data_IF_523886188497
#
_entry.id   IF_523886188497
#
_cell.length_a   1.000
_cell.length_b   1.000
_cell.length_c   1.000
_cell.angle_alpha   90.00
_cell.angle_beta   90.00
_cell.angle_gamma   90.00
#
_symmetry.space_group_name_H-M   'P 1'
#
loop_
_entity.id
_entity.type
_entity.pdbx_description
1 polymer ?
#
# COMPACT_ATOMS: atom_id res chain seq x y z
N UNK A 1 12.94 -20.35 -66.24
CA UNK A 1 12.20 -18.90 -66.35
C UNK A 1 10.77 -19.21 -65.75
N UNK A 2 11.22 -18.15 -64.49
CA UNK A 2 9.95 -18.00 -63.38
C UNK A 2 8.32 -18.97 -63.79
N UNK A 3 8.63 -19.91 -62.24
CA UNK A 3 8.03 -20.80 -62.12
C UNK A 3 6.79 -20.12 -61.00
N UNK A 4 5.72 -19.99 -61.15
CA UNK A 4 5.09 -20.23 -59.96
C UNK A 4 4.44 -21.17 -58.68
N UNK A 5 4.85 -21.35 -57.55
CA UNK A 5 3.72 -21.96 -56.72
C UNK A 5 2.57 -21.12 -56.36
N UNK A 6 1.55 -21.96 -56.50
CA UNK A 6 0.47 -22.79 -56.24
C UNK A 6 0.00 -22.95 -54.88
N UNK A 7 -0.97 -22.29 -54.32
CA UNK A 7 -2.14 -22.14 -53.18
C UNK A 7 -1.81 -23.82 -52.56
N UNK A 8 -1.58 -24.00 -51.40
CA UNK A 8 -1.87 -25.29 -50.42
C UNK A 8 -3.21 -24.81 -49.48
N UNK A 9 -4.14 -25.36 -50.00
CA UNK A 9 -5.40 -25.76 -49.08
C UNK A 9 -5.09 -26.50 -47.87
N UNK A 10 -5.50 -26.35 -46.59
CA UNK A 10 -5.78 -26.95 -45.19
C UNK A 10 -7.13 -26.89 -45.24
N UNK A 11 -7.06 -27.81 -45.08
CA UNK A 11 -8.85 -28.46 -44.60
C UNK A 11 -9.65 -28.84 -43.38
N UNK A 12 -10.93 -27.31 -42.74
CA UNK A 12 -11.10 -27.80 -41.47
C UNK A 12 -11.85 -29.02 -41.60
N UNK A 13 -11.38 -29.49 -40.75
CA UNK A 13 -12.97 -30.45 -40.47
C UNK A 13 -13.91 -29.89 -39.41
N UNK A 14 -15.04 -30.53 -39.62
CA UNK A 14 -16.00 -29.55 -38.88
C UNK A 14 -16.62 -30.59 -37.47
N UNK A 15 -16.63 -30.59 -36.68
CA UNK A 15 -17.06 -31.39 -35.60
C UNK A 15 -18.35 -31.77 -35.66
N UNK A 16 -19.10 -33.01 -35.85
CA UNK A 16 -20.50 -33.45 -35.66
C UNK A 16 -21.29 -33.22 -34.56
N UNK A 17 -22.39 -32.40 -34.79
CA UNK A 17 -23.38 -32.12 -34.19
C UNK A 17 -24.28 -32.88 -34.36
N UNK A 18 -25.13 -34.33 -33.65
CA UNK A 18 -26.85 -34.18 -34.37
C UNK A 18 -27.47 -33.39 -33.72
N UNK A 19 -28.39 -33.04 -35.51
CA UNK A 19 -29.01 -32.28 -34.71
C UNK A 19 -31.06 -32.71 -35.19
N UNK A 20 -31.83 -32.09 -34.47
CA UNK A 20 -33.41 -32.78 -35.08
C UNK A 20 -34.20 -33.61 -34.57
N UNK A 21 -35.49 -34.04 -34.24
CA UNK A 21 -36.37 -32.78 -34.72
C UNK A 21 -37.45 -32.95 -33.75
N UNK A 22 -38.64 -31.66 -32.98
CA UNK A 22 -39.97 -31.26 -32.98
C UNK A 22 -40.75 -32.10 -32.43
N UNK A 23 -41.45 -31.29 -31.86
CA UNK A 23 -43.08 -31.32 -31.13
C UNK A 23 -43.61 -31.66 -30.12
N UNK A 24 -44.24 -30.91 -29.52
CA UNK A 24 -45.35 -29.73 -29.70
C UNK A 24 -46.08 -29.67 -28.38
N UNK A 25 -46.61 -28.73 -28.05
CA UNK A 25 -47.78 -27.79 -27.73
C UNK A 25 -48.26 -28.35 -26.17
N UNK A 26 -48.11 -27.22 -25.45
CA UNK A 26 -49.35 -26.79 -24.11
C UNK A 26 -49.10 -27.41 -23.23
N UNK A 27 -48.84 -26.23 -22.05
CA UNK A 27 -49.72 -25.59 -21.71
C UNK A 27 -50.15 -26.77 -20.23
N UNK A 28 -50.04 -26.08 -19.07
CA UNK A 28 -50.85 -26.25 -17.43
C UNK A 28 -50.32 -25.65 -16.59
N UNK A 29 -50.25 -25.06 -16.29
CA UNK A 29 -49.72 -24.70 -14.37
C UNK A 29 -51.06 -25.18 -13.51
N UNK A 30 -50.78 -25.43 -12.53
CA UNK A 30 -51.24 -25.28 -11.11
C UNK A 30 -50.40 -26.17 -10.16
N UNK A 31 -50.00 -25.06 -9.03
CA UNK A 31 -48.98 -25.75 -7.91
C UNK A 31 -50.63 -25.94 -6.84
N UNK A 32 -50.36 -26.97 -5.78
CA UNK A 32 -49.05 -26.92 -4.65
C UNK A 32 -49.11 -27.89 -3.44
N UNK A 33 -47.73 -28.21 -2.96
CA UNK A 33 -47.56 -29.12 -1.96
C UNK A 33 -48.56 -29.08 -0.49
N UNK A 34 -48.39 -29.46 0.34
CA UNK A 34 -47.82 -30.49 1.11
C UNK A 34 -48.28 -32.41 1.89
N UNK A 35 -47.15 -32.03 2.10
CA UNK A 35 -46.78 -33.46 3.48
C UNK A 35 -47.29 -34.62 3.39
N UNK A 36 -46.70 -35.44 4.16
CA UNK A 36 -46.73 -36.64 5.72
C UNK A 36 -46.80 -37.94 5.26
N UNK A 37 -45.75 -38.78 5.89
CA UNK A 37 -46.03 -40.50 6.14
C UNK A 37 -46.38 -41.75 5.54
N UNK A 38 -44.79 -42.13 5.80
CA UNK A 38 -44.52 -43.50 6.69
C UNK A 38 -44.68 -44.66 5.78
N UNK A 39 -44.23 -45.35 5.84
CA UNK A 39 -44.12 -46.97 5.59
C UNK A 39 -44.18 -47.55 4.35
N UNK A 40 -43.81 -48.13 3.55
CA UNK A 40 -42.92 -49.75 3.48
C UNK A 40 -41.36 -50.17 2.16
N UNK A 41 -41.00 -50.56 2.59
CA UNK A 41 -39.67 -51.60 2.07
C UNK A 41 -39.96 -52.13 1.16
N UNK A 42 -39.46 -52.95 0.26
CA UNK A 42 -38.01 -53.08 0.08
C UNK A 42 -37.22 -53.15 -1.83
N UNK A 43 -36.33 -52.59 -1.88
CA UNK A 43 -35.75 -52.81 -3.44
C UNK A 43 -33.70 -52.54 -2.23
N UNK A 44 -32.79 -53.52 -2.94
CA UNK A 44 -31.72 -53.29 -2.85
C UNK A 44 -30.87 -52.64 -2.90
N UNK A 45 -29.93 -51.63 -2.06
CA UNK A 45 -28.62 -50.99 -2.43
C UNK A 45 -27.58 -51.58 -1.23
N UNK A 46 -26.09 -51.90 -2.31
CA UNK A 46 -24.73 -52.44 -1.76
C UNK A 46 -24.00 -51.39 -1.32
N UNK A 47 -24.14 -51.06 0.09
CA UNK A 47 -22.95 -50.41 0.78
C UNK A 47 -22.16 -51.44 2.15
N UNK A 48 -21.03 -51.40 2.35
CA UNK A 48 -20.42 -51.91 2.69
C UNK A 48 -20.40 -50.66 4.05
N UNK A 49 -20.51 -51.79 5.16
CA UNK A 49 -20.23 -51.42 6.26
C UNK A 49 -19.22 -51.68 7.32
N UNK A 50 -18.54 -50.38 7.86
CA UNK A 50 -17.41 -50.03 8.68
C UNK A 50 -17.07 -51.25 9.66
N UNK A 51 -17.17 -51.73 10.10
CA UNK A 51 -16.85 -52.13 11.88
C UNK A 51 -16.93 -51.25 12.82
N UNK A 52 -17.21 -51.12 13.98
CA UNK A 52 -16.82 -50.25 15.29
C UNK A 52 -15.45 -51.04 15.63
N UNK A 53 -14.60 -50.43 16.04
CA UNK A 53 -13.86 -50.28 17.08
C UNK A 53 -13.84 -50.45 18.27
N UNK A 54 -13.30 -51.13 19.55
CA UNK A 54 -13.18 -52.04 20.80
C UNK A 54 -13.24 -50.07 21.81
N UNK A 55 -13.81 -49.98 22.48
CA UNK A 55 -13.52 -48.71 23.33
C UNK A 55 -12.26 -48.77 24.15
N UNK A 56 -11.34 -47.74 24.00
CA UNK A 56 -10.16 -47.36 24.60
C UNK A 56 -10.40 -45.80 25.12
N UNK A 57 -10.24 -46.09 26.47
CA UNK A 57 -10.22 -44.32 27.36
C UNK A 57 -9.43 -43.82 26.98
N UNK A 58 -9.84 -42.42 26.33
CA UNK A 58 -8.68 -41.53 26.12
C UNK A 58 -9.83 -40.14 26.73
N UNK A 59 -9.34 -39.77 27.52
CA UNK A 59 -9.52 -38.56 28.15
C UNK A 59 -8.75 -37.31 27.19
N UNK A 60 -9.62 -36.29 27.26
CA UNK A 60 -8.72 -35.11 26.55
C UNK A 60 -7.81 -34.79 27.38
N UNK A 61 -6.75 -35.23 26.92
CA UNK A 61 -5.74 -34.46 27.37
C UNK A 61 -5.28 -32.98 26.97
N UNK A 62 -5.71 -32.14 28.22
CA UNK A 62 -5.50 -30.61 27.73
C UNK A 62 -4.36 -29.98 26.98
N UNK A 63 -4.06 -29.69 26.07
CA UNK A 63 -2.67 -29.29 25.71
C UNK A 63 -2.82 -27.99 26.39
N UNK A 64 -1.78 -27.69 27.34
CA UNK A 64 -1.45 -26.83 28.24
C UNK A 64 -0.49 -25.99 26.86
N UNK A 65 -1.49 -24.68 27.01
CA UNK A 65 -0.71 -23.67 26.36
C UNK A 65 0.33 -23.28 27.25
N UNK A 66 1.84 -23.84 27.11
CA UNK A 66 2.84 -23.04 27.32
C UNK A 66 2.56 -21.59 26.50
N UNK A 67 2.93 -20.79 27.38
CA UNK A 67 2.80 -19.50 27.19
C UNK A 67 4.66 -19.24 26.58
N UNK A 68 3.60 -18.75 25.17
CA UNK A 68 5.31 -18.92 24.34
C UNK A 68 5.71 -17.79 24.11
N UNK A 69 6.52 -17.29 25.40
CA UNK A 69 7.48 -16.29 25.05
C UNK A 69 8.93 -17.06 25.17
N UNK A 70 9.20 -17.87 25.49
CA UNK A 70 10.70 -18.44 25.21
C UNK A 70 11.32 -19.86 24.30
N UNK A 71 10.10 -20.24 23.48
CA UNK A 71 10.42 -20.60 22.44
C UNK A 71 11.04 -20.30 20.95
N UNK A 72 10.29 -18.65 20.90
CA UNK A 72 11.01 -17.82 19.69
C UNK A 72 12.16 -17.91 19.76
N UNK A 73 13.40 -18.31 20.47
CA UNK A 73 14.67 -17.98 20.09
C UNK A 73 15.35 -18.90 19.98
N UNK A 74 14.79 -20.24 20.31
CA UNK A 74 15.33 -21.42 20.28
C UNK A 74 15.39 -22.19 18.64
N UNK A 75 14.78 -21.53 17.77
CA UNK A 75 14.68 -21.96 16.28
C UNK A 75 14.87 -20.70 15.45
N UNK A 76 15.70 -19.97 15.53
CA UNK A 76 16.23 -18.59 14.57
C UNK A 76 16.93 -19.03 13.77
N UNK A 77 17.13 -19.04 12.55
CA UNK A 77 17.97 -19.61 11.82
C UNK A 77 19.49 -18.26 12.04
N UNK A 78 20.28 -18.98 11.35
CA UNK A 78 21.96 -18.06 11.77
C UNK A 78 21.76 -16.94 11.30
N UNK A 79 21.90 -16.24 12.15
CA UNK A 79 22.17 -14.66 11.70
C UNK A 79 23.17 -14.46 11.18
N UNK A 80 23.44 -13.49 10.21
CA UNK A 80 24.62 -13.62 9.04
C UNK A 80 25.71 -12.44 9.74
N UNK A 81 26.33 -13.61 10.36
CA UNK A 81 27.90 -12.81 10.72
C UNK A 81 28.91 -12.47 9.54
N UNK A 82 29.80 -12.04 9.97
CA UNK A 82 30.75 -11.90 9.16
C UNK A 82 31.83 -13.02 8.33
N UNK A 83 31.81 -14.24 9.19
CA UNK A 83 31.77 -15.28 9.08
C UNK A 83 31.04 -16.27 7.87
N UNK A 84 30.31 -16.35 7.83
CA UNK A 84 28.88 -17.22 7.37
C UNK A 84 27.72 -16.15 6.24
N UNK A 85 28.11 -14.64 6.21
CA UNK A 85 27.60 -13.89 5.08
C UNK A 85 28.26 -14.60 3.75
N UNK A 86 27.10 -15.29 2.93
CA UNK A 86 27.97 -15.48 1.59
C UNK A 86 28.64 -14.76 0.39
N UNK A 87 28.42 -13.01 0.41
CA UNK A 87 28.80 -12.34 0.00
C UNK A 87 29.56 -11.28 0.28
N UNK A 88 29.86 -11.40 2.03
CA UNK A 88 30.79 -10.88 2.36
C UNK A 88 30.50 -9.23 2.86
N UNK A 89 28.88 -8.62 2.52
CA UNK A 89 28.67 -7.49 2.86
C UNK A 89 28.93 -6.91 4.13
N UNK A 90 28.85 -7.83 5.18
CA UNK A 90 28.85 -7.35 6.41
C UNK A 90 30.44 -6.97 6.60
N UNK A 91 31.44 -7.13 5.77
CA UNK A 91 32.55 -6.29 5.80
C UNK A 91 32.47 -5.36 4.93
N UNK A 92 31.73 -4.94 4.30
CA UNK A 92 31.59 -3.79 4.04
C UNK A 92 30.89 -2.52 4.95
N UNK A 93 30.42 -2.97 5.95
CA UNK A 93 29.66 -2.07 7.13
C UNK A 93 30.68 -1.58 7.82
N UNK A 94 30.30 0.15 8.05
CA UNK A 94 31.37 0.69 8.33
C UNK A 94 30.36 1.19 9.56
N UNK A 95 31.43 1.34 10.93
CA UNK A 95 30.94 2.04 12.20
C UNK A 95 30.51 3.38 12.30
N UNK A 96 30.15 3.94 12.86
CA UNK A 96 30.00 5.36 13.33
C UNK A 96 31.18 5.91 13.15
N UNK A 97 32.03 5.57 14.55
CA UNK A 97 33.04 6.01 14.62
C UNK A 97 34.61 6.04 13.44
N UNK A 98 34.01 5.07 12.38
CA UNK A 98 34.33 5.18 11.16
C UNK A 98 34.14 6.54 10.33
N UNK A 99 32.32 6.47 10.34
CA UNK A 99 31.81 7.41 9.46
C UNK A 99 32.39 8.72 9.75
N UNK A 100 32.56 8.81 11.07
CA UNK A 100 32.78 9.93 11.39
C UNK A 100 33.91 10.69 10.95
N UNK A 101 35.22 9.57 11.26
CA UNK A 101 36.62 9.87 10.79
C UNK A 101 36.54 9.85 9.04
N UNK A 102 36.16 9.19 8.10
CA UNK A 102 35.73 9.62 6.96
C UNK A 102 35.27 11.20 6.60
N UNK A 103 34.20 11.44 7.73
CA UNK A 103 33.86 12.65 7.09
C UNK A 103 34.96 13.44 7.53
N UNK A 104 35.62 13.59 8.67
CA UNK A 104 36.72 14.26 9.29
C UNK A 104 38.00 14.47 8.52
N UNK A 105 38.60 13.20 7.77
CA UNK A 105 39.62 13.12 6.63
C UNK A 105 39.21 13.83 5.57
N UNK A 106 37.65 13.77 4.94
CA UNK A 106 37.44 14.02 3.44
C UNK A 106 37.23 15.83 3.76
N UNK A 107 36.74 16.26 5.24
CA UNK A 107 36.96 17.73 5.36
C UNK A 107 38.19 18.46 5.44
N UNK A 108 39.04 17.62 5.96
CA UNK A 108 40.60 18.10 6.41
C UNK A 108 41.56 17.90 4.55
N UNK A 109 40.77 17.44 3.89
CA UNK A 109 41.58 17.07 2.80
C UNK A 109 42.06 19.12 2.03
N UNK A 110 42.81 20.14 2.64
CA UNK A 110 43.06 21.28 2.56
C UNK A 110 44.24 21.43 1.13
N UNK A 111 43.74 21.55 -0.47
CA UNK A 111 44.42 21.93 -1.38
C UNK A 111 44.99 22.79 -0.83
N UNK A 112 46.39 23.36 -1.10
CA UNK A 112 47.30 24.14 -0.52
C UNK A 112 47.37 25.58 -0.48
N UNK A 113 47.81 26.33 0.34
CA UNK A 113 47.80 27.74 0.19
C UNK A 113 47.13 28.50 -0.21
N UNK A 114 45.58 28.81 -0.78
CA UNK A 114 44.53 29.93 -0.27
C UNK A 114 43.32 29.78 0.14
N UNK A 115 42.69 31.42 0.01
CA UNK A 115 41.66 31.57 0.50
C UNK A 115 40.66 30.55 1.41
N UNK A 116 39.70 30.76 2.41
CA UNK A 116 39.58 29.22 2.71
C UNK A 116 37.81 29.34 2.04
N UNK A 117 38.14 28.03 1.05
CA UNK A 117 36.50 27.75 0.81
C UNK A 117 35.86 26.64 1.40
N UNK A 118 35.44 27.07 2.84
CA UNK A 118 34.70 26.73 3.43
C UNK A 118 33.36 25.69 3.15
N UNK A 119 32.83 25.57 2.01
CA UNK A 119 31.52 25.51 1.65
C UNK A 119 31.52 24.12 0.55
N UNK A 120 32.47 23.87 -0.05
CA UNK A 120 32.30 22.64 -0.64
C UNK A 120 32.75 21.21 -0.58
N UNK A 121 34.17 21.33 0.60
CA UNK A 121 34.32 20.33 1.21
C UNK A 121 33.76 19.76 2.64
N UNK A 122 33.05 20.57 2.95
CA UNK A 122 32.00 20.29 3.96
C UNK A 122 30.63 19.60 3.34
N UNK A 123 30.33 20.05 2.20
CA UNK A 123 29.04 19.89 1.30
C UNK A 123 29.47 18.42 0.84
N UNK A 124 30.84 17.89 0.19
CA UNK A 124 31.32 17.09 0.24
C UNK A 124 31.43 15.72 1.17
N UNK A 125 31.56 16.33 2.29
CA UNK A 125 31.90 15.21 3.27
C UNK A 125 30.54 14.87 3.70
N UNK A 126 29.70 15.47 4.07
CA UNK A 126 27.94 15.71 4.28
C UNK A 126 27.49 13.89 3.45
N UNK A 127 27.58 14.32 1.92
CA UNK A 127 27.36 13.87 1.31
C UNK A 127 27.73 12.85 1.27
N UNK A 128 29.00 12.25 1.30
CA UNK A 128 29.81 10.89 1.50
C UNK A 128 29.49 9.83 2.59
N UNK A 129 29.15 10.68 3.89
CA UNK A 129 28.45 10.41 5.27
C UNK A 129 27.10 9.84 4.59
N UNK A 130 26.39 10.54 3.92
CA UNK A 130 25.10 9.89 4.08
C UNK A 130 25.05 9.05 3.11
N UNK A 131 25.74 8.65 1.88
CA UNK A 131 26.29 7.27 0.91
C UNK A 131 26.85 6.29 1.66
N UNK A 132 27.29 6.38 2.89
CA UNK A 132 27.82 5.23 3.61
C UNK A 132 26.93 5.07 4.68
N UNK A 133 26.08 6.10 5.33
CA UNK A 133 25.16 5.51 6.01
C UNK A 133 23.96 5.11 5.05
N UNK A 134 23.26 5.42 3.95
CA UNK A 134 22.91 4.89 2.89
C UNK A 134 22.92 3.52 2.94
N UNK A 135 24.15 2.76 2.30
CA UNK A 135 25.18 2.07 2.75
C UNK A 135 25.03 1.02 3.33
N UNK A 136 24.93 1.63 5.00
CA UNK A 136 24.83 0.56 6.12
C UNK A 136 23.42 0.24 5.67
N UNK A 137 22.54 0.95 6.01
CA UNK A 137 20.92 0.54 6.30
C UNK A 137 20.59 -0.57 5.20
N UNK A 138 21.41 -0.43 3.76
CA UNK A 138 21.03 -1.02 3.01
C UNK A 138 21.58 -2.70 3.21
N UNK A 139 23.08 -2.72 3.77
CA UNK A 139 23.87 -3.70 4.31
C UNK A 139 22.98 -4.20 5.36
N UNK A 140 22.49 -3.75 6.55
CA UNK A 140 21.71 -4.03 7.72
C UNK A 140 20.50 -4.97 7.03
N UNK A 141 19.53 -4.18 6.20
CA UNK A 141 18.27 -4.64 5.37
C UNK A 141 18.57 -5.79 4.86
N UNK A 142 19.76 -6.22 3.73
CA UNK A 142 20.17 -7.74 3.57
C UNK A 142 20.19 -8.50 4.36
N UNK A 143 21.01 -8.22 5.40
CA UNK A 143 21.65 -9.17 6.36
C UNK A 143 20.59 -9.48 7.37
N UNK A 144 19.49 -8.79 7.34
CA UNK A 144 18.53 -8.75 8.03
C UNK A 144 17.81 -10.84 8.07
N UNK A 145 17.75 -11.32 8.82
CA UNK A 145 16.77 -12.68 8.48
C UNK A 145 15.16 -12.16 8.16
N UNK A 146 14.98 -12.93 7.08
CA UNK A 146 13.48 -12.90 7.09
C UNK A 146 12.59 -12.74 8.45
N UNK A 147 12.44 -13.80 9.20
CA UNK A 147 12.12 -13.58 10.26
C UNK A 147 11.97 -12.44 11.16
N UNK A 148 13.41 -11.54 11.32
CA UNK A 148 13.64 -10.71 11.82
C UNK A 148 12.55 -9.01 11.28
N UNK A 149 12.24 -9.12 9.68
CA UNK A 149 11.61 -8.34 9.08
C UNK A 149 9.85 -8.61 9.27
N UNK A 150 9.72 -9.65 9.77
CA UNK A 150 8.27 -10.51 9.93
C UNK A 150 8.04 -10.26 11.09
N UNK A 151 8.68 -9.90 12.18
CA UNK A 151 8.99 -9.85 13.99
C UNK A 151 8.28 -8.12 13.99
N UNK A 152 9.37 -7.30 13.31
CA UNK A 152 9.46 -6.14 12.93
C UNK A 152 8.24 -6.00 12.91
N UNK A 153 7.60 -6.07 11.55
CA UNK A 153 6.21 -5.54 11.43
C UNK A 153 5.23 -5.96 11.99
N UNK A 154 5.25 -7.06 12.42
CA UNK A 154 4.28 -7.41 13.49
C UNK A 154 4.48 -6.99 15.06
N UNK A 155 5.49 -6.28 15.28
CA UNK A 155 5.57 -5.68 16.12
C UNK A 155 5.03 -4.10 16.02
N UNK A 156 5.60 -3.74 14.69
CA UNK A 156 4.88 -2.46 14.30
C UNK A 156 3.83 -2.26 13.97
N UNK A 157 2.85 -3.53 13.71
CA UNK A 157 1.03 -3.47 13.89
C UNK A 157 0.83 -4.28 15.13
N UNK A 158 1.64 -4.88 15.94
CA UNK A 158 0.86 -4.63 17.55
C UNK A 158 1.18 -4.50 18.59
N UNK A 159 2.36 -3.36 18.70
CA UNK A 159 2.94 -3.14 19.95
C UNK A 159 3.34 -1.29 19.54
N UNK A 160 1.98 -0.47 20.33
CA UNK A 160 1.34 0.32 20.82
C UNK A 160 0.23 0.75 21.24
N UNK A 161 -0.26 -0.57 22.11
CA UNK A 161 -1.97 -0.48 21.81
C UNK A 161 -2.53 0.23 22.53
N UNK A 162 -2.02 1.39 23.75
CA UNK A 162 -2.68 2.64 24.29
C UNK A 162 -2.38 3.94 23.78
N UNK A 163 -1.14 3.95 23.83
CA UNK A 163 -0.82 5.48 23.62
C UNK A 163 -1.11 5.89 21.90
N UNK A 164 -0.59 4.97 21.14
CA UNK A 164 -0.79 4.95 19.85
C UNK A 164 -2.42 4.68 19.53
N UNK A 165 -3.14 4.10 20.38
CA UNK A 165 -4.45 4.05 19.62
C UNK A 165 -5.45 5.25 20.11
N UNK A 166 -5.42 5.74 22.16
CA UNK A 166 -5.61 6.87 21.56
C UNK A 166 -4.96 7.85 20.80
N UNK A 167 -3.66 8.04 20.46
CA UNK A 167 -3.03 9.31 19.37
C UNK A 167 -4.24 8.87 18.13
N UNK A 168 -4.64 7.90 17.34
CA UNK A 168 -4.91 7.51 16.04
C UNK A 168 -6.94 8.14 16.58
N UNK A 169 -6.92 7.50 17.11
CA UNK A 169 -8.33 7.57 18.09
C UNK A 169 -8.88 9.25 18.21
N UNK A 170 -8.00 9.36 19.16
CA UNK A 170 -8.43 10.98 19.58
C UNK A 170 -7.87 12.14 18.09
N UNK A 171 -7.18 11.49 17.95
CA UNK A 171 -7.23 12.80 16.28
C UNK A 171 -7.79 12.42 15.73
N UNK A 172 -8.50 11.03 15.02
CA UNK A 172 -9.69 10.96 14.38
C UNK A 172 -11.04 11.84 15.21
N UNK A 173 -11.37 11.55 16.25
CA UNK A 173 -12.83 11.98 17.54
C UNK A 173 -12.04 13.40 16.96
N UNK A 174 -11.01 13.86 17.13
CA UNK A 174 -10.26 15.76 17.39
C UNK A 174 -11.47 15.99 15.49
N UNK A 175 -10.40 15.07 14.58
CA UNK A 175 -10.85 15.41 13.18
C UNK A 175 -12.64 15.92 12.82
N UNK A 176 -13.12 14.84 13.25
CA UNK A 176 -14.73 15.06 13.40
C UNK A 176 -15.38 16.06 14.02
N UNK A 177 -14.66 16.46 15.38
CA UNK A 177 -15.26 17.93 15.76
C UNK A 177 -15.01 18.73 15.27
N UNK A 178 -13.58 18.97 15.01
CA UNK A 178 -12.84 20.06 13.78
C UNK A 178 -14.26 19.87 12.47
N UNK A 179 -14.40 19.29 11.84
CA UNK A 179 -15.12 19.13 10.66
C UNK A 179 -16.26 20.20 10.81
N UNK A 180 -16.97 19.56 12.27
CA UNK A 180 -18.47 20.31 12.80
C UNK A 180 -18.46 21.25 12.76
N UNK A 181 -16.99 21.86 13.40
CA UNK A 181 -17.11 22.98 14.35
C UNK A 181 -16.65 24.09 12.70
N UNK A 182 -16.20 23.89 11.93
CA UNK A 182 -15.57 24.21 10.43
C UNK A 182 -16.61 24.37 9.46
N UNK A 183 -17.68 23.61 9.11
CA UNK A 183 -18.81 23.68 9.16
C UNK A 183 -19.98 24.35 9.49
N UNK A 184 -20.04 24.79 11.16
CA UNK A 184 -20.77 25.93 11.54
C UNK A 184 -19.62 26.78 11.12
N UNK A 185 -18.82 27.44 11.20
CA UNK A 185 -18.04 28.28 10.57
C UNK A 185 -18.61 28.63 9.37
N UNK A 186 -18.35 27.93 8.40
CA UNK A 186 -18.71 28.58 6.85
C UNK A 186 -19.91 28.96 6.56
N UNK A 187 -20.90 27.89 7.31
CA UNK A 187 -22.55 28.23 6.91
C UNK A 187 -22.91 29.39 7.64
N UNK A 188 -22.17 29.94 9.06
CA UNK A 188 -22.71 30.92 9.45
C UNK A 188 -22.01 32.52 9.10
N UNK A 189 -20.78 32.34 8.35
CA UNK A 189 -19.64 33.16 7.87
C UNK A 189 -20.46 33.88 6.05
N UNK A 190 -20.55 32.46 5.55
CA UNK A 190 -20.65 32.58 4.41
C UNK A 190 -19.70 33.31 3.44
N UNK A 191 -18.86 32.63 3.73
CA UNK A 191 -17.11 32.86 3.25
C UNK A 191 -17.25 31.75 2.67
N UNK A 192 -16.30 32.16 1.23
CA UNK A 192 -15.92 31.26 0.31
C UNK A 192 -14.93 30.34 0.79
N UNK A 193 -13.50 31.04 0.97
CA UNK A 193 -12.59 30.83 1.26
C UNK A 193 -12.84 29.77 2.91
N UNK A 194 -13.53 29.90 3.96
CA UNK A 194 -13.95 28.97 4.68
C UNK A 194 -15.07 27.91 4.26
N UNK A 195 -16.01 27.98 3.36
CA UNK A 195 -16.48 26.73 2.57
C UNK A 195 -15.32 25.50 1.88
N UNK A 196 -14.18 26.52 1.89
CA UNK A 196 -13.19 25.83 1.22
C UNK A 196 -12.61 24.61 2.12
N UNK A 197 -11.93 25.06 3.08
CA UNK A 197 -11.25 24.57 4.30
C UNK A 197 -12.55 23.22 5.10
N UNK A 198 -13.62 24.05 5.16
CA UNK A 198 -14.58 23.18 5.59
C UNK A 198 -15.10 21.83 4.48
N UNK A 199 -14.45 22.25 3.01
CA UNK A 199 -14.63 20.95 2.56
C UNK A 199 -13.52 19.85 2.90
N UNK A 200 -12.60 20.64 2.64
CA UNK A 200 -11.35 19.59 3.11
C UNK A 200 -11.59 18.95 4.80
N UNK A 201 -11.83 19.62 5.83
CA UNK A 201 -11.70 19.02 7.01
C UNK A 201 -12.76 18.21 7.23
N UNK A 202 -14.17 18.04 6.21
CA UNK A 202 -15.29 17.58 6.47
C UNK A 202 -14.99 15.76 5.55
N UNK A 203 -14.10 15.62 4.55
CA UNK A 203 -13.56 14.94 3.60
C UNK A 203 -12.73 13.92 3.92
N UNK A 204 -11.45 14.58 4.64
CA UNK A 204 -10.90 14.04 5.81
C UNK A 204 -10.86 12.59 6.76
N UNK A 205 -11.93 13.18 7.12
CA UNK A 205 -12.82 11.51 8.24
C UNK A 205 -13.55 10.77 6.80
N UNK A 206 -14.12 11.10 6.14
CA UNK A 206 -14.96 10.43 5.10
C UNK A 206 -13.54 9.31 4.83
N UNK A 207 -12.54 10.17 4.34
CA UNK A 207 -11.63 9.68 3.56
C UNK A 207 -11.17 8.33 4.01
N UNK A 208 -10.97 8.20 5.85
CA UNK A 208 -10.47 7.25 6.85
C UNK A 208 -12.31 6.35 6.64
N UNK A 209 -13.17 6.38 6.80
CA UNK A 209 -14.41 5.70 6.49
C UNK A 209 -14.38 4.80 5.58
N UNK A 210 -14.08 5.31 4.05
CA UNK A 210 -13.84 4.82 3.01
C UNK A 210 -12.50 3.86 2.98
N UNK A 211 -11.35 3.97 3.70
CA UNK A 211 -10.55 3.52 3.72
C UNK A 211 -10.96 1.44 4.93
N UNK A 212 -11.34 2.53 5.71
CA UNK A 212 -12.05 0.99 6.69
C UNK A 212 -13.31 0.91 6.05
N UNK A 213 -14.16 1.18 5.10
CA UNK A 213 -14.91 -0.05 4.66
C UNK A 213 -14.67 -0.75 3.48
N UNK A 214 -13.67 -0.30 2.63
CA UNK A 214 -12.41 -1.14 1.67
C UNK A 214 -11.85 -2.25 2.40
N UNK A 215 -11.12 -1.85 3.20
CA UNK A 215 -10.32 -2.85 4.08
C UNK A 215 -11.35 -4.20 4.29
N UNK A 216 -12.22 -3.55 5.19
CA UNK A 216 -13.78 -4.83 5.69
C UNK A 216 -14.44 -5.58 3.96
N UNK A 217 -14.43 -4.93 3.39
CA UNK A 217 -14.94 -5.55 1.96
C UNK A 217 -13.78 -6.27 1.44
N UNK A 218 -12.27 -6.05 1.34
CA UNK A 218 -11.62 -7.26 1.22
C UNK A 218 -11.22 -8.22 2.04
N UNK A 219 -11.85 -7.90 3.37
CA UNK A 219 -11.31 -9.46 4.56
C UNK A 219 -13.11 -10.19 3.90
N UNK A 220 -14.13 -9.40 3.25
CA UNK A 220 -15.16 -10.40 2.96
C UNK A 220 -14.97 -10.74 1.20
N UNK A 221 -13.65 -11.87 1.36
CA UNK A 221 -13.39 -11.67 -0.19
C UNK A 221 -13.86 -13.39 -0.40
N UNK A 222 -14.70 -13.76 -1.65
CA UNK A 222 -15.12 -15.24 -2.16
C UNK A 222 -13.70 -15.53 -3.37
N UNK A 223 -13.34 -16.87 -2.81
CA UNK A 223 -12.07 -16.82 -3.46
C UNK A 223 -12.64 -17.46 -4.92
N UNK A 224 -13.66 -17.70 -4.83
CA UNK A 224 -14.39 -18.41 -6.22
C UNK A 224 -14.59 -16.82 -7.50
N UNK A 225 -14.81 -16.10 -6.74
CA UNK A 225 -15.38 -14.60 -7.83
C UNK A 225 -14.34 -14.01 -8.00
N UNK A 226 -12.92 -14.07 -6.97
CA UNK A 226 -12.03 -13.09 -7.36
C UNK A 226 -10.14 -13.81 -6.81
N UNK A 227 -9.89 -15.19 -7.43
CA UNK A 227 -8.89 -15.82 -7.55
C UNK A 227 -7.63 -14.69 -6.76
N UNK A 228 -7.33 -13.78 -7.60
CA UNK A 228 -6.34 -12.77 -6.91
C UNK A 228 -6.92 -11.81 -5.89
N UNK A 229 -7.91 -12.13 -4.97
CA UNK A 229 -8.25 -11.23 -3.63
C UNK A 229 -8.74 -9.53 -4.30
N UNK A 230 -8.86 -9.22 -3.17
CA UNK A 230 -9.71 -7.60 -3.92
C UNK A 230 -8.78 -6.32 -3.03
N UNK A 231 -7.46 -7.18 -2.87
CA UNK A 231 -6.25 -5.79 -2.88
C UNK A 231 -6.45 -4.22 -2.80
N UNK A 232 -6.63 -4.69 -4.30
CA UNK A 232 -7.03 -3.43 -5.99
C UNK A 232 -8.35 -2.89 -5.37
N UNK A 233 -9.32 -3.40 -4.65
CA UNK A 233 -10.46 -2.26 -4.23
C UNK A 233 -9.95 -1.41 -3.23
N UNK A 234 -8.81 -1.08 -2.22
CA UNK A 234 -8.22 -0.09 -1.85
C UNK A 234 -8.20 0.84 -2.47
N UNK A 235 -7.13 0.84 -3.67
CA UNK A 235 -6.93 1.75 -4.05
C UNK A 235 -7.85 2.38 -5.10
N UNK A 236 -9.06 1.29 -6.07
CA UNK A 236 -9.75 1.82 -6.49
C UNK A 236 -10.74 3.07 -5.68
N UNK A 237 -11.22 2.36 -4.23
CA UNK A 237 -11.59 3.69 -3.80
C UNK A 237 -11.01 4.85 -2.96
N UNK A 238 -9.55 4.97 -3.08
CA UNK A 238 -8.42 5.56 -2.72
C UNK A 238 -9.07 6.91 -4.15
N UNK A 239 -8.81 6.62 -5.53
CA UNK A 239 -9.07 6.78 -6.85
C UNK A 239 -10.37 7.62 -6.65
N UNK A 240 -11.92 6.99 -6.44
CA UNK A 240 -12.79 7.11 -6.07
C UNK A 240 -12.79 8.49 -5.94
N UNK A 241 -12.44 8.41 -4.45
CA UNK A 241 -12.96 9.47 -3.47
C UNK A 241 -11.11 10.74 -3.88
N UNK A 242 -10.72 10.71 -4.35
CA UNK A 242 -9.92 12.29 -4.59
C UNK A 242 -10.22 12.55 -5.86
N UNK A 243 -11.30 11.89 -6.86
CA UNK A 243 -12.13 12.21 -8.46
C UNK A 243 -13.21 12.99 -7.48
N UNK A 244 -13.81 12.66 -6.41
CA UNK A 244 -15.09 13.32 -5.92
C UNK A 244 -14.22 14.51 -5.21
N UNK A 245 -12.95 14.95 -4.34
CA UNK A 245 -12.17 16.01 -3.76
C UNK A 245 -12.18 16.69 -5.24
N UNK A 246 -11.47 16.20 -6.12
CA UNK A 246 -11.04 17.45 -7.19
C UNK A 246 -12.54 18.00 -7.87
N UNK A 247 -13.71 17.36 -8.08
CA UNK A 247 -15.02 17.61 -8.22
C UNK A 247 -15.12 18.54 -7.09
N UNK A 248 -15.64 18.46 -5.81
CA UNK A 248 -15.52 19.39 -5.20
C UNK A 248 -15.16 20.98 -5.08
N UNK A 249 -13.82 20.33 -5.43
CA UNK A 249 -13.26 21.98 -5.50
C UNK A 249 -13.13 22.44 -6.92
N UNK A 250 -13.54 22.14 -7.92
CA UNK A 250 -13.95 22.70 -9.21
C UNK A 250 -15.24 23.33 -8.70
N UNK A 251 -16.62 23.15 -8.24
CA UNK A 251 -17.42 23.09 -7.87
C UNK A 251 -17.14 24.92 -7.05
N UNK A 252 -15.90 24.63 -5.98
CA UNK A 252 -15.80 26.25 -5.69
C UNK A 252 -15.20 27.14 -5.82
N UNK A 253 -14.42 26.51 -6.77
CA UNK A 253 -13.88 27.62 -8.04
C UNK A 253 -14.99 28.21 -8.76
N UNK A 254 -15.37 27.15 -9.18
CA UNK A 254 -17.01 28.02 -10.20
C UNK A 254 -17.56 28.66 -9.38
N UNK A 255 -18.06 28.66 -8.13
CA UNK A 255 -18.89 29.53 -7.51
C UNK A 255 -17.98 30.96 -6.53
N UNK A 256 -16.46 30.99 -6.27
CA UNK A 256 -15.74 31.78 -6.14
C UNK A 256 -15.68 33.02 -7.55
N UNK A 257 -15.06 31.87 -8.23
CA UNK A 257 -15.09 32.58 -9.93
C UNK A 257 -16.53 33.83 -10.05
N UNK A 258 -17.57 33.02 -9.69
CA UNK A 258 -18.90 33.52 -10.20
C UNK A 258 -18.81 34.81 -8.96
N UNK A 259 -18.68 34.21 -7.84
CA UNK A 259 -18.99 35.60 -6.74
C UNK A 259 -17.96 36.75 -7.26
N UNK A 260 -16.92 36.34 -7.61
CA UNK A 260 -15.95 37.68 -7.98
C UNK A 260 -16.82 38.82 -9.23
N UNK A 261 -17.43 37.88 -10.30
CA UNK A 261 -17.80 38.72 -11.16
C UNK A 261 -19.15 39.21 -11.10
N UNK A 262 -20.13 39.03 -10.16
CA UNK A 262 -21.44 39.37 -9.80
C UNK A 262 -21.34 39.77 -8.72
N UNK A 263 -20.30 40.23 -7.80
CA UNK A 263 -20.38 41.15 -6.47
C UNK A 263 -19.95 42.87 -6.78
N UNK A 264 -21.09 43.50 -5.91
CA UNK A 264 -21.06 44.66 -6.28
C UNK A 264 -19.69 45.23 -5.45
N UNK A 265 -18.98 44.87 -5.28
CA UNK A 265 -17.77 45.00 -4.95
C UNK A 265 -17.96 45.68 -2.91
N UNK A 266 -18.99 45.22 -2.08
CA UNK A 266 -19.46 45.40 -1.07
C UNK A 266 -18.33 44.07 -0.21
N UNK A 267 -17.93 44.85 0.64
CA UNK A 267 -17.61 43.99 2.07
C UNK A 267 -18.61 42.51 2.37
N UNK A 268 -18.14 41.81 2.29
CA UNK A 268 -18.27 40.37 3.10
C UNK A 268 -19.10 40.90 4.67
N UNK A 269 -20.05 40.55 5.19
CA UNK A 269 -20.28 40.75 6.61
C UNK A 269 -19.62 40.20 7.82
N UNK A 270 -19.25 40.61 8.26
CA UNK A 270 -18.34 40.34 9.65
C UNK A 270 -18.69 39.83 10.50
N UNK A 271 -18.81 38.52 10.32
CA UNK A 271 -19.43 37.45 11.10
C UNK A 271 -18.37 36.79 12.20
N UNK A 272 -18.08 38.05 13.26
CA UNK A 272 -17.10 37.73 14.43
C UNK A 272 -17.23 36.10 15.05
N UNK A 273 -18.42 35.35 15.39
CA UNK A 273 -18.47 34.18 15.81
C UNK A 273 -17.98 32.89 14.57
N UNK A 274 -17.99 33.35 13.66
CA UNK A 274 -17.61 32.34 12.53
C UNK A 274 -16.32 32.32 12.76
N UNK A 275 -15.79 33.56 12.75
CA UNK A 275 -14.38 33.77 12.72
C UNK A 275 -13.09 33.19 13.96
N UNK A 276 -14.40 33.04 15.09
CA UNK A 276 -13.82 32.53 16.32
C UNK A 276 -13.92 31.34 16.19
N UNK A 277 -14.88 30.67 15.85
CA UNK A 277 -15.33 28.81 15.42
C UNK A 277 -13.90 28.79 14.84
N UNK A 278 -13.81 29.13 13.32
CA UNK A 278 -12.89 28.71 12.90
C UNK A 278 -11.00 28.80 13.55
N UNK A 279 -11.15 30.35 14.25
CA UNK A 279 -9.65 29.95 14.71
C UNK A 279 -9.72 29.36 16.02
N UNK A 280 -10.95 29.09 16.39
CA UNK A 280 -10.65 27.94 17.96
C UNK A 280 -10.48 26.58 17.15
N UNK A 281 -10.90 26.37 15.82
CA UNK A 281 -10.31 24.34 15.11
C UNK A 281 -9.03 25.08 14.79
N UNK A 282 -8.48 26.05 14.36
CA UNK A 282 -7.10 26.26 14.28
C UNK A 282 -5.89 25.95 15.28
N UNK A 283 -6.29 26.65 15.87
CA UNK A 283 -5.66 26.75 17.51
C UNK A 283 -5.83 25.11 18.31
N UNK A 284 -6.98 24.47 17.97
CA UNK A 284 -6.65 22.87 18.38
C UNK A 284 -6.06 22.09 17.18
N UNK A 285 -6.00 22.19 16.05
CA UNK A 285 -4.77 21.49 14.73
C UNK A 285 -3.65 21.75 15.29
N UNK A 286 -3.19 22.92 15.86
CA UNK A 286 -1.80 23.42 16.71
C UNK A 286 -1.67 22.62 17.59
N UNK A 287 -2.26 22.48 18.45
CA UNK A 287 -1.90 22.11 19.96
C UNK A 287 -1.93 20.36 19.44
N UNK A 288 -2.73 20.11 18.33
CA UNK A 288 -2.73 18.13 17.96
C UNK A 288 -1.00 18.55 17.39
N UNK A 289 -1.04 19.12 15.94
CA UNK A 289 1.00 19.58 15.73
C UNK A 289 1.81 19.64 16.91
N UNK A 290 1.27 20.57 17.75
CA UNK A 290 2.35 20.63 19.11
C UNK A 290 2.77 19.25 19.63
N UNK A 291 1.47 18.50 20.18
CA UNK A 291 1.13 17.21 20.40
C UNK A 291 2.00 15.86 19.34
N UNK A 292 1.90 15.72 18.43
CA UNK A 292 2.25 15.04 17.63
C UNK A 292 4.03 15.27 17.09
N UNK A 293 4.17 16.49 17.12
CA UNK A 293 5.56 16.76 17.03
C UNK A 293 6.64 16.39 18.15
N UNK A 294 6.48 16.14 19.22
CA UNK A 294 6.69 16.01 20.62
C UNK A 294 7.03 14.56 20.50
N UNK A 295 6.20 13.55 19.92
CA UNK A 295 6.35 12.18 19.78
C UNK A 295 6.73 11.64 18.47
N UNK A 296 7.30 12.40 17.40
CA UNK A 296 7.28 12.15 15.95
C UNK A 296 8.30 11.35 15.79
N UNK A 297 9.17 11.27 16.82
CA UNK A 297 10.74 10.46 16.48
C UNK A 297 10.60 9.19 17.01
N UNK A 298 9.18 8.84 17.82
CA UNK A 298 9.23 7.75 18.87
C UNK A 298 8.12 6.83 17.92
N UNK A 299 7.57 7.31 16.52
CA UNK A 299 6.43 6.57 16.18
C UNK A 299 6.56 6.60 14.62
N UNK A 300 7.11 5.95 13.50
CA UNK A 300 6.43 6.27 12.28
C UNK A 300 5.20 6.78 11.82
N UNK A 301 4.30 5.71 12.43
CA UNK A 301 3.10 6.44 12.48
C UNK A 301 2.45 8.04 12.77
N UNK A 302 3.23 8.25 13.72
CA UNK A 302 2.91 9.89 14.32
C UNK A 302 3.84 10.59 13.53
N UNK A 303 4.60 10.20 12.49
CA UNK A 303 5.26 11.61 11.82
C UNK A 303 4.19 11.84 10.68
N UNK A 304 3.41 10.27 9.90
CA UNK A 304 2.39 10.34 9.25
C UNK A 304 1.48 11.60 9.65
N UNK A 305 1.21 11.48 10.81
CA UNK A 305 -0.10 12.12 11.04
C UNK A 305 0.30 13.63 11.58
N UNK A 306 1.74 13.88 11.81
CA UNK A 306 2.45 15.40 11.88
C UNK A 306 2.63 16.20 10.86
N UNK A 307 2.45 14.95 9.86
CA UNK A 307 2.63 15.82 8.11
C UNK A 307 1.27 16.16 7.87
N UNK A 308 -0.17 15.21 8.09
CA UNK A 308 -1.08 15.70 8.02
C UNK A 308 -1.75 16.98 8.41
N UNK A 309 -1.74 16.93 9.50
CA UNK A 309 -1.79 17.99 10.59
C UNK A 309 -1.27 19.72 10.29
N UNK A 310 0.37 19.37 9.92
CA UNK A 310 0.69 20.79 9.59
C UNK A 310 0.60 20.92 8.01
N UNK A 311 0.14 20.72 7.55
CA UNK A 311 -0.51 20.75 5.62
C UNK A 311 -1.95 21.58 6.45
N UNK A 312 -2.93 20.58 6.96
CA UNK A 312 -3.90 20.88 7.48
C UNK A 312 -4.00 22.37 8.05
N UNK A 313 -3.00 22.87 9.05
CA UNK A 313 -2.46 23.98 9.62
C UNK A 313 -2.68 24.74 7.93
N UNK A 314 -1.84 25.00 7.32
CA UNK A 314 -1.19 25.72 6.33
C UNK A 314 -2.63 26.30 5.66
N UNK A 315 -3.52 24.98 5.23
CA UNK A 315 -5.06 25.77 4.16
C UNK A 315 -5.36 26.38 5.10
N UNK A 316 -6.04 25.74 6.47
CA UNK A 316 -6.78 26.58 7.49
C UNK A 316 -6.52 27.52 8.20
N UNK A 317 -5.30 27.65 7.97
CA UNK A 317 -4.64 29.01 8.57
C UNK A 317 -4.83 30.35 6.99
N UNK A 318 -4.37 30.07 6.00
CA UNK A 318 -4.82 30.76 5.03
C UNK A 318 -6.43 30.58 4.57
N UNK A 319 -7.03 30.16 4.75
CA UNK A 319 -8.37 30.39 4.68
C UNK A 319 -9.34 31.06 5.80
N UNK A 320 -8.54 31.08 7.05
CA UNK A 320 -8.85 32.54 7.88
C UNK A 320 -8.41 33.73 7.55
N UNK A 321 -7.08 33.16 7.17
CA UNK A 321 -6.57 35.00 6.52
C UNK A 321 -7.37 35.78 5.19
N UNK A 322 -7.36 35.25 4.12
CA UNK A 322 -8.29 35.18 3.31
C UNK A 322 -10.08 35.99 3.63
N UNK A 323 -10.27 35.12 4.26
CA UNK A 323 -11.59 35.13 4.60
C UNK A 323 -11.43 36.32 5.70
N UNK A 324 -11.03 36.84 6.55
CA UNK A 324 -10.98 38.49 7.88
C UNK A 324 -10.00 39.21 6.71
N UNK A 325 -9.23 39.11 6.07
CA UNK A 325 -9.17 40.13 5.23
C UNK A 325 -9.77 40.30 3.86
N UNK A 326 -10.73 39.41 3.35
CA UNK A 326 -12.23 39.12 2.32
C UNK A 326 -13.36 40.39 3.12
N UNK A 327 -13.45 40.66 4.27
CA UNK A 327 -14.34 41.21 5.22
C UNK A 327 -13.97 42.31 5.99
N UNK A 328 -12.42 42.63 6.02
CA UNK A 328 -11.65 44.18 6.54
C UNK A 328 -11.01 44.57 5.69
N UNK A 329 -10.29 44.24 4.80
CA UNK A 329 -9.70 44.97 3.64
C UNK A 329 -9.96 45.74 2.10
N UNK A 330 -10.14 43.63 2.06
CA UNK A 330 -10.80 43.84 0.43
C UNK A 330 -11.50 42.82 -0.06
N UNK A 331 -13.16 43.53 -0.87
CA UNK A 331 -13.79 42.69 -1.11
C UNK A 331 -13.25 40.85 -2.13
N UNK A 332 -12.59 41.20 -3.06
CA UNK A 332 -12.02 40.54 -3.69
C UNK A 332 -11.32 39.24 -2.76
N UNK A 333 -10.78 39.35 -1.68
CA UNK A 333 -9.50 38.69 -1.47
C UNK A 333 -10.14 36.89 -0.65
N UNK A 334 -11.01 37.11 -0.51
CA UNK A 334 -12.09 36.26 0.06
C UNK A 334 -12.14 34.99 -1.09
N UNK A 335 -13.14 35.67 -2.35
CA UNK A 335 -13.01 34.68 -3.36
C UNK A 335 -12.14 34.71 -4.19
N UNK A 336 -10.93 35.16 -4.30
CA UNK A 336 -9.92 34.86 -4.67
C UNK A 336 -8.85 34.01 -3.81
N UNK A 337 -8.78 34.19 -2.61
CA UNK A 337 -8.60 33.36 -1.09
C UNK A 337 -8.86 31.93 -1.95
N UNK A 338 -10.20 31.31 -1.67
CA UNK A 338 -10.99 30.28 -2.38
C UNK A 338 -10.75 29.56 -3.28
N UNK A 339 -10.34 30.22 -4.34
CA UNK A 339 -9.91 29.85 -5.93
C UNK A 339 -8.30 29.26 -5.74
N UNK A 340 -7.59 30.47 -4.95
CA UNK A 340 -6.22 29.69 -4.83
C UNK A 340 -5.98 28.43 -3.79
N UNK A 341 -6.35 28.31 -2.81
CA UNK A 341 -6.68 26.82 -2.27
C UNK A 341 -7.74 25.71 -2.79
N UNK A 342 -8.57 26.03 -3.76
CA UNK A 342 -9.24 24.78 -3.90
C UNK A 342 -8.48 24.11 -5.55
N UNK A 343 -7.31 25.35 -6.26
CA UNK A 343 -6.61 24.79 -6.83
C UNK A 343 -5.60 24.07 -6.93
N UNK A 344 -5.22 24.74 -5.29
CA UNK A 344 -4.18 24.13 -4.48
C UNK A 344 -4.22 22.36 -4.18
N UNK A 345 -5.51 22.39 -3.76
CA UNK A 345 -6.55 21.00 -3.03
C UNK A 345 -6.95 19.71 -3.78
N UNK A 346 -7.14 20.89 -5.14
CA UNK A 346 -7.03 19.75 -6.62
C UNK A 346 -5.86 19.10 -7.13
N UNK A 347 -4.66 19.94 -7.40
CA UNK A 347 -3.32 19.50 -7.22
C UNK A 347 -3.07 18.45 -6.48
N UNK A 348 -3.47 18.59 -5.26
CA UNK A 348 -3.04 17.60 -4.33
C UNK A 348 -3.74 16.04 -4.71
N UNK A 349 -5.02 16.53 -4.66
CA UNK A 349 -5.52 15.47 -5.13
C UNK A 349 -5.41 14.74 -6.46
N UNK A 350 -5.53 15.19 -7.34
CA UNK A 350 -4.79 14.69 -8.37
C UNK A 350 -3.42 13.98 -9.00
N UNK A 351 -2.62 14.75 -7.64
CA UNK A 351 -1.30 14.00 -7.86
C UNK A 351 -1.59 12.72 -7.28
N UNK A 352 -2.24 12.78 -5.92
CA UNK A 352 -2.45 11.30 -5.14
C UNK A 352 -3.14 10.49 -6.14
N UNK A 353 -4.41 10.85 -6.63
CA UNK A 353 -5.03 10.11 -7.68
C UNK A 353 -3.92 9.19 -8.78
N UNK A 354 -3.17 9.91 -9.33
CA UNK A 354 -2.19 9.25 -10.30
C UNK A 354 -0.91 8.27 -9.44
N UNK A 355 -0.61 8.81 -8.80
CA UNK A 355 -0.16 7.62 -7.50
C UNK A 355 -0.74 6.44 -7.42
N UNK A 356 -1.67 6.69 -6.81
CA UNK A 356 -2.86 5.36 -7.00
C UNK A 356 -3.35 4.39 -7.96
N UNK A 357 -3.41 5.25 -9.24
CA UNK A 357 -3.96 4.73 -10.02
C UNK A 357 -2.50 4.02 -10.77
N UNK A 358 -1.38 4.56 -10.60
CA UNK A 358 0.20 3.56 -11.17
C UNK A 358 0.04 2.46 -10.71
N UNK A 359 -0.23 2.67 -8.52
CA UNK A 359 -0.44 1.17 -7.90
C UNK A 359 -1.50 0.46 -8.47
N UNK A 360 -2.47 0.50 -9.60
CA UNK A 360 -3.28 -0.28 -9.84
C UNK A 360 -2.67 -0.72 -11.49
N UNK A 361 -1.92 0.24 -11.99
CA UNK A 361 -1.17 -0.12 -13.19
C UNK A 361 0.08 -1.63 -13.08
N UNK A 362 0.26 -0.89 -11.38
CA UNK A 362 1.96 -2.16 -11.46
C UNK A 362 2.77 -1.53 -12.17
N UNK A 363 3.04 -0.59 -11.39
CA UNK A 363 4.56 0.36 -11.13
C UNK A 363 5.57 -0.73 -10.29
N UNK A 364 6.69 -0.94 -11.10
CA UNK A 364 7.77 -1.47 -10.25
C UNK A 364 8.02 -1.36 -8.91
N UNK A 365 7.87 -1.88 -7.72
CA UNK A 365 8.99 -1.95 -6.67
C UNK A 365 10.38 -1.30 -6.38
N UNK A 366 10.27 -0.41 -5.52
CA UNK A 366 11.50 0.19 -5.09
C UNK A 366 12.84 -1.25 -4.87
N UNK A 367 14.19 -0.18 -5.46
CA UNK A 367 15.33 -1.09 -5.65
C UNK A 367 15.52 -1.18 -4.36
N UNK A 368 15.02 -1.42 -3.37
CA UNK A 368 15.98 -1.83 -2.34
C UNK A 368 15.21 -3.44 -1.89
N UNK A 369 13.57 -3.25 -2.43
CA UNK A 369 13.09 -4.15 -2.49
C UNK A 369 13.20 -5.33 -3.31
N UNK A 370 12.93 -4.89 -4.92
CA UNK A 370 14.08 -5.83 -5.23
C UNK A 370 15.29 -6.72 -5.06
N UNK A 371 15.95 -5.60 -4.75
CA UNK A 371 17.83 -6.08 -4.09
C UNK A 371 17.47 -7.03 -2.89
N UNK A 372 16.50 -6.90 -2.12
CA UNK A 372 15.95 -7.85 -0.71
C UNK A 372 15.76 -8.66 -1.62
N UNK A 373 14.69 -9.13 -2.13
CA UNK A 373 14.55 -10.62 -2.98
C UNK A 373 15.07 -10.89 -3.54
N UNK A 374 16.23 -9.98 -4.36
CA UNK A 374 17.45 -10.88 -5.29
C UNK A 374 18.23 -11.91 -4.39
N UNK A 375 18.35 -11.28 -3.21
CA UNK A 375 19.28 -11.09 -2.23
C UNK A 375 19.05 -12.95 -1.78
N UNK A 376 17.77 -12.68 -1.31
CA UNK A 376 16.89 -13.84 -0.61
C UNK A 376 17.31 -15.22 -1.56
N UNK A 377 16.61 -15.14 -2.54
CA UNK A 377 16.54 -15.81 -3.50
C UNK A 377 18.43 -16.04 -3.94
N UNK A 378 19.16 -15.76 -3.84
CA UNK A 378 20.47 -16.02 -4.26
C UNK A 378 21.36 -16.40 -2.34
N UNK A 379 20.85 -16.74 -1.91
CA UNK A 379 20.94 -16.87 -0.06
C UNK A 379 20.04 -18.37 0.00
N UNK A 380 19.09 -18.73 -0.74
CA UNK A 380 17.98 -19.79 0.01
C UNK A 380 18.87 -20.79 -0.40
N UNK A 381 19.06 -21.42 -1.21
CA UNK A 381 20.08 -22.75 -1.44
C UNK A 381 20.84 -22.93 -2.47
N UNK A 382 22.02 -23.53 -1.98
CA UNK A 382 23.31 -23.93 -2.91
C UNK A 382 22.72 -24.56 -4.26
N UNK A 383 21.99 -24.92 -4.57
CA UNK A 383 21.44 -25.58 -5.80
C UNK A 383 20.68 -24.38 -6.92
N UNK A 384 20.63 -23.33 -6.58
CA UNK A 384 20.41 -22.17 -7.05
C UNK A 384 22.11 -21.68 -7.92
N UNK A 385 21.91 -22.14 -9.45
CA UNK A 385 23.14 -21.81 -9.95
C UNK A 385 23.09 -20.26 -10.20
N UNK A 386 22.34 -20.12 -10.52
CA UNK A 386 22.03 -18.16 -10.82
C UNK A 386 20.08 -17.81 -10.77
N UNK A 387 20.28 -16.31 -10.77
CA UNK A 387 19.34 -16.00 -11.03
C UNK A 387 19.09 -14.84 -12.48
N UNK A 388 17.80 -15.28 -13.42
CA UNK A 388 18.02 -14.66 -14.72
C UNK A 388 17.72 -13.05 -14.07
N UNK A 389 16.46 -12.97 -13.62
CA UNK A 389 15.36 -11.74 -13.86
C UNK A 389 14.46 -11.88 -12.43
N UNK A 390 14.09 -11.15 -11.68
CA UNK A 390 13.65 -10.43 -10.70
C UNK A 390 12.71 -9.48 -10.71
N UNK A 391 11.61 -9.62 -10.98
CA UNK A 391 10.47 -8.32 -11.42
C UNK A 391 9.34 -8.69 -10.15
N UNK A 392 9.72 -7.06 -9.48
CA UNK A 392 8.30 -6.85 -8.08
C UNK A 392 7.96 -5.44 -8.46
N UNK A 393 6.30 -5.76 -8.67
CA UNK A 393 5.28 -4.81 -9.50
C UNK A 393 4.22 -4.30 -7.84
N UNK A 394 3.45 -3.77 -7.97
CA UNK A 394 2.46 -3.52 -7.40
C UNK A 394 1.30 -3.85 -7.96
N UNK A 395 0.58 -4.55 -6.76
CA UNK A 395 -0.80 -4.89 -7.32
C UNK A 395 -2.12 -4.62 -6.19
N UNK A 396 -2.21 -3.08 -6.55
CA UNK A 396 -2.65 -2.39 -5.51
C UNK A 396 -1.76 -2.21 -4.49
N UNK A 397 -1.66 -1.46 -3.24
CA UNK A 397 -1.48 -1.38 -2.13
C UNK A 397 -0.15 -2.86 -1.91
N UNK A 398 -0.61 -4.10 -2.46
CA UNK A 398 0.59 -5.25 -2.11
C UNK A 398 1.11 -5.57 -3.19
N UNK A 399 2.42 -5.91 -3.18
CA UNK A 399 3.50 -6.25 -4.02
C UNK A 399 3.23 -8.30 -5.01
N UNK A 400 3.47 -8.31 -5.80
CA UNK A 400 3.53 -9.52 -6.72
C UNK A 400 5.47 -9.84 -7.16
N UNK A 401 5.73 -10.82 -6.46
CA UNK A 401 7.17 -10.85 -7.00
C UNK A 401 7.28 -12.05 -8.01
N UNK A 402 7.96 -12.12 -9.32
CA UNK A 402 8.08 -13.01 -10.30
C UNK A 402 9.48 -13.33 -10.56
N UNK A 403 9.93 -14.22 -9.83
CA UNK A 403 11.61 -14.90 -10.12
C UNK A 403 11.92 -15.53 -10.57
N UNK A 404 12.70 -15.61 -11.76
CA UNK A 404 13.35 -17.16 -12.53
C UNK A 404 14.81 -17.21 -12.01
N UNK A 405 14.56 -18.40 -11.29
CA UNK A 405 15.95 -19.07 -10.61
C UNK A 405 16.51 -20.03 -11.56
N UNK A 406 17.82 -19.86 -11.70
CA UNK A 406 18.42 -21.02 -12.82
C UNK A 406 19.07 -22.39 -11.45
N UNK A 407 18.66 -23.81 -12.23
CA UNK A 407 18.97 -24.87 -11.20
C UNK A 407 19.43 -26.02 -12.67
N UNK A 408 20.40 -27.08 -11.92
CA UNK A 408 20.81 -28.14 -12.88
C UNK A 408 20.07 -28.77 -13.73
N UNK A 409 20.05 -28.87 -14.94
CA UNK A 409 19.06 -29.39 -15.74
C UNK A 409 19.09 -31.46 -15.35
N UNK A 410 19.96 -31.44 -14.94
CA UNK A 410 20.29 -33.09 -14.20
C UNK A 410 18.96 -33.19 -13.20
N UNK A 411 18.91 -32.17 -12.68
CA UNK A 411 18.14 -32.32 -10.88
C UNK A 411 16.62 -33.01 -11.47
N UNK A 412 15.84 -33.65 -10.21
CA UNK A 412 14.79 -34.33 -10.90
C UNK A 412 14.01 -33.51 -10.70
N UNK A 413 12.73 -33.40 -11.36
CA UNK A 413 11.90 -32.01 -11.23
C UNK A 413 11.19 -32.13 -9.55
N UNK A 414 11.17 -33.05 -9.10
CA UNK A 414 10.54 -33.42 -7.33
C UNK A 414 11.83 -32.63 -6.84
N UNK A 415 12.67 -32.70 -6.83
CA UNK A 415 13.74 -31.72 -6.14
C UNK A 415 14.08 -30.72 -6.07
N UNK A 416 13.84 -29.98 -7.59
CA UNK A 416 14.05 -28.34 -8.24
C UNK A 416 12.58 -27.88 -7.70
N UNK A 417 11.09 -28.80 -7.68
CA UNK A 417 9.88 -27.73 -7.13
C UNK A 417 9.94 -27.86 -5.64
N UNK A 418 10.09 -29.17 -4.75
CA UNK A 418 10.84 -28.49 -3.56
C UNK A 418 11.47 -27.10 -2.91
N UNK A 419 12.81 -27.21 -3.82
CA UNK A 419 13.19 -26.02 -3.38
C UNK A 419 13.03 -24.54 -3.99
N UNK A 420 12.28 -24.35 -5.02
CA UNK A 420 11.01 -23.68 -5.35
C UNK A 420 9.95 -22.96 -4.79
N UNK A 421 9.47 -24.10 -3.96
CA UNK A 421 8.25 -24.18 -3.49
C UNK A 421 8.45 -23.16 -1.94
N UNK A 422 9.62 -24.01 -1.33
CA UNK A 422 10.20 -23.53 -0.12
C UNK A 422 10.70 -22.16 -0.45
N UNK A 423 11.43 -21.28 -1.40
CA UNK A 423 12.01 -20.19 -1.64
C UNK A 423 10.48 -19.72 -2.06
N UNK A 424 9.22 -19.42 -2.63
CA UNK A 424 8.23 -19.25 -2.75
C UNK A 424 7.46 -18.76 -0.99
N UNK A 425 7.63 -20.10 -0.44
CA UNK A 425 6.96 -19.59 0.81
C UNK A 425 8.05 -18.33 1.56
N UNK A 426 9.29 -18.77 1.43
CA UNK A 426 10.03 -17.17 1.82
C UNK A 426 10.16 -16.45 1.12
N UNK A 427 9.82 -16.24 -0.07
CA UNK A 427 9.58 -14.58 -0.48
C UNK A 427 8.07 -14.19 0.29
N UNK A 428 6.72 -14.88 0.21
CA UNK A 428 5.63 -14.92 0.42
C UNK A 428 5.57 -14.54 1.63
N UNK A 429 6.63 -14.76 2.83
CA UNK A 429 6.66 -14.43 3.89
C UNK A 429 7.04 -13.21 4.31
N UNK A 430 8.05 -12.70 2.96
CA UNK A 430 8.12 -10.82 3.50
C UNK A 430 7.13 -10.07 3.75
N UNK A 431 7.38 -8.66 4.19
CA UNK A 431 6.68 -7.97 4.52
C UNK A 431 5.87 -7.30 3.14
N UNK A 432 4.67 -7.22 3.00
CA UNK A 432 3.81 -6.55 1.67
C UNK A 432 3.71 -7.10 0.28
N UNK A 433 4.50 -8.34 0.50
CA UNK A 433 4.02 -9.49 -0.13
C UNK A 433 2.44 -10.27 -0.55
N UNK A 434 2.12 -10.12 -1.45
CA UNK A 434 0.92 -10.82 -1.32
C UNK A 434 1.17 -12.30 -2.04
N UNK A 435 1.85 -12.66 -3.21
CA UNK A 435 2.38 -13.47 -3.83
C UNK A 435 3.52 -13.75 -4.59
N UNK A 436 4.69 -14.93 -4.45
CA UNK A 436 5.23 -15.25 -5.15
C UNK A 436 5.16 -15.82 -6.24
N UNK A 437 5.46 -15.82 -7.24
CA UNK A 437 5.75 -16.82 -8.68
C UNK A 437 7.28 -16.99 -8.54
N UNK A 438 7.66 -18.33 -9.00
CA UNK A 438 9.03 -18.76 -8.81
C UNK A 438 8.98 -19.66 -10.23
N UNK A 439 9.59 -19.78 -10.92
CA UNK A 439 9.80 -19.94 -12.10
C UNK A 439 11.55 -20.61 -12.12
N UNK A 440 11.48 -21.87 -12.60
CA UNK A 440 12.31 -22.53 -12.71
C UNK A 440 13.41 -23.01 -13.98
N UNK A 441 14.26 -22.29 -14.08
CA UNK A 441 15.07 -22.85 -15.52
C UNK A 441 16.31 -23.63 -15.57
N UNK A 442 16.91 -24.00 -16.55
CA UNK A 442 17.59 -24.65 -16.72
C UNK A 442 19.10 -23.91 -17.25
N UNK A 443 18.44 -22.96 -17.96
CA UNK A 443 19.56 -22.30 -18.64
C UNK A 443 19.19 -20.63 -18.77
N UNK A 444 20.06 -20.12 -19.17
CA UNK A 444 20.29 -18.49 -19.34
C UNK A 444 20.18 -17.18 -20.62
N UNK A 445 20.26 -18.27 -21.68
CA UNK A 445 20.06 -17.30 -23.25
C UNK A 445 18.28 -17.46 -23.51
N UNK A 446 17.42 -17.97 -23.04
CA UNK A 446 16.21 -17.39 -23.74
C UNK A 446 16.24 -15.89 -23.01
N UNK A 447 15.09 -16.08 -24.07
CA UNK A 447 14.52 -14.26 -24.41
C UNK A 447 13.14 -14.48 -23.20
N UNK A 448 12.78 -13.43 -22.35
CA UNK A 448 11.44 -13.83 -21.35
C UNK A 448 10.44 -14.13 -22.32
N UNK A 449 10.00 -15.46 -21.55
CA UNK A 449 9.08 -16.17 -22.59
C UNK A 449 7.97 -16.09 -22.58
N UNK A 450 7.54 -14.59 -22.36
CA UNK A 450 6.29 -14.02 -22.83
C UNK A 450 6.43 -13.04 -23.80
N UNK A 451 6.52 -13.27 -25.21
CA UNK A 451 6.00 -12.72 -26.34
C UNK A 451 4.93 -11.48 -25.95
N UNK A 452 5.32 -10.24 -25.38
CA UNK A 452 4.92 -9.33 -25.12
C UNK A 452 3.45 -9.38 -26.45
N UNK A 453 2.41 -8.87 -26.09
CA UNK A 453 1.38 -9.20 -27.09
C UNK A 453 0.93 -7.60 -28.12
N UNK A 454 2.02 -6.89 -27.48
CA UNK A 454 2.25 -5.24 -27.72
C UNK A 454 3.40 -5.07 -28.95
N UNK A 455 3.66 -6.39 -28.92
CA UNK A 455 4.77 -6.66 -30.21
C UNK A 455 3.47 -7.80 -31.49
N UNK A 456 2.61 -7.72 -31.59
CA UNK A 456 1.82 -8.13 -32.93
C UNK A 456 0.98 -7.04 -33.21
#
# INVERSE_FOLDING_TARGET
MASSPSEANISMQPLHLPDRLNSGSRAGAHTPIPSNMSSSKPGASTAIEAGTPPFEDHDPISRHTTNGRDDLEENRPPRYTRENDPYQLASAYKSDLELKQIAANTSRKRDGCGPIRLNKASHKARKLQHFYETQNENIERLLKPVEDHCAEAKEEAGADHLQFQIAVYGSFAANIALAALQLYGAISSGSLSLFTTMADAIFDPMSNITLIASNRAVKRVDPNRFPSGKARLETVGNIVFCFLMTAVSFILIAFSIRDLVTSNHELNKFHLPSVIAVATAFATKFALWLYCWALKDKYSQIMILWQDHRNDLFINGFGILTSVGGSKLIWWLDPAGAIVLSVLISTIWLHTAFGEFMLLVGVSASVETQQLITYVCLTHSPDIEGIDTVRVYHSGPRLIAEVDVVMNAESTLRYTHDVAEELQMKIESLPDIERAYVHVDYETTHKPEHSFKKDI
#
